data_IF_762933876419
#
_entry.id   IF_762933876419
#
_cell.length_a   1.000
_cell.length_b   1.000
_cell.length_c   1.000
_cell.angle_alpha   90.00
_cell.angle_beta   90.00
_cell.angle_gamma   90.00
#
_symmetry.space_group_name_H-M   'P 1'
#
loop_
_entity.id
_entity.type
_entity.pdbx_description
1 polymer ?
#
# COMPACT_ATOMS: atom_id res chain seq x y z
N UNK A 1 -29.93 23.39 -11.19
CA UNK A 1 -30.45 22.87 -9.95
C UNK A 1 -31.17 21.76 -10.17
N UNK A 2 -31.82 21.88 -11.40
CA UNK A 2 -32.95 19.86 -11.89
C UNK A 2 -31.88 18.77 -11.59
N UNK A 3 -30.57 18.69 -11.52
CA UNK A 3 -29.63 18.04 -11.86
C UNK A 3 -29.48 17.32 -9.94
N UNK A 4 -29.56 18.71 -9.19
CA UNK A 4 -28.79 18.64 -7.90
C UNK A 4 -30.40 17.64 -7.22
N UNK A 5 -31.46 18.67 -7.69
CA UNK A 5 -33.15 17.98 -6.93
C UNK A 5 -33.12 16.39 -7.13
N UNK A 6 -32.46 15.97 -8.70
CA UNK A 6 -32.71 14.74 -8.86
C UNK A 6 -31.63 13.52 -8.49
N UNK A 7 -30.50 14.35 -7.87
CA UNK A 7 -29.81 13.34 -7.46
C UNK A 7 -30.60 13.53 -5.43
N UNK A 8 -31.05 13.96 -5.37
CA UNK A 8 -31.60 14.25 -3.76
C UNK A 8 -32.46 13.33 -3.46
N UNK A 9 -33.29 12.90 -4.97
CA UNK A 9 -34.99 12.07 -5.12
C UNK A 9 -34.58 10.82 -4.99
N UNK A 10 -33.00 10.38 -5.25
CA UNK A 10 -32.69 9.57 -4.73
C UNK A 10 -32.69 8.17 -4.23
N UNK A 11 -33.56 7.30 -4.04
CA UNK A 11 -33.33 6.26 -2.73
C UNK A 11 -32.00 6.20 -2.25
N UNK A 12 -31.57 5.89 -1.18
CA UNK A 12 -30.55 6.08 -0.60
C UNK A 12 -30.13 4.48 -0.39
N UNK A 13 -31.19 3.85 -0.27
CA UNK A 13 -30.94 1.79 -0.52
C UNK A 13 -30.21 1.83 -1.91
N UNK A 14 -30.45 2.61 -3.07
CA UNK A 14 -29.72 2.46 -4.42
C UNK A 14 -28.35 2.83 -3.74
N UNK A 15 -27.86 3.59 -3.53
CA UNK A 15 -26.55 4.62 -2.93
C UNK A 15 -25.67 3.79 -2.44
N UNK A 16 -26.09 2.52 -1.30
CA UNK A 16 -25.47 1.73 -0.66
C UNK A 16 -25.43 0.75 -0.99
N UNK A 17 -26.05 0.03 -2.07
CA UNK A 17 -26.39 -0.96 -2.99
C UNK A 17 -25.01 -0.80 -3.79
N UNK A 18 -25.35 0.27 -4.41
CA UNK A 18 -23.99 0.72 -5.59
C UNK A 18 -22.17 0.94 -4.44
N UNK A 19 -22.77 1.48 -3.50
CA UNK A 19 -21.57 1.61 -2.27
C UNK A 19 -21.05 -0.04 -1.96
N UNK A 20 -21.72 -0.94 -1.99
CA UNK A 20 -21.48 -1.92 -1.16
C UNK A 20 -20.84 -2.83 -2.50
N UNK A 21 -21.22 -2.89 -4.05
CA UNK A 21 -21.16 -3.58 -4.78
C UNK A 21 -19.41 -3.00 -5.67
N UNK A 22 -19.46 -1.81 -4.89
CA UNK A 22 -17.98 -0.93 -5.58
C UNK A 22 -17.09 -1.61 -4.56
N UNK A 23 -16.91 -2.25 -3.51
CA UNK A 23 -16.45 -2.92 -2.35
C UNK A 23 -16.31 -3.89 -2.75
N UNK A 24 -17.59 -5.17 -2.68
CA UNK A 24 -17.42 -6.15 -2.64
C UNK A 24 -17.17 -6.74 -3.80
N UNK A 25 -16.89 -6.16 -5.73
CA UNK A 25 -16.48 -6.73 -6.83
C UNK A 25 -15.16 -6.50 -6.85
N UNK A 26 -14.21 -5.67 -6.54
CA UNK A 26 -12.69 -5.84 -6.27
C UNK A 26 -12.15 -6.88 -5.35
N UNK A 27 -12.83 -6.96 -4.20
CA UNK A 27 -12.56 -8.17 -3.29
C UNK A 27 -12.63 -9.26 -3.51
N UNK A 28 -13.78 -9.86 -4.77
CA UNK A 28 -14.15 -11.02 -5.14
C UNK A 28 -13.14 -11.15 -6.41
N UNK A 29 -12.94 -9.97 -7.37
CA UNK A 29 -12.07 -10.09 -8.28
C UNK A 29 -10.92 -9.23 -8.47
N UNK A 30 -10.11 -9.45 -7.86
CA UNK A 30 -9.21 -8.29 -7.90
C UNK A 30 -8.44 -7.55 -9.30
N UNK A 31 -8.72 -6.65 -9.50
CA UNK A 31 -8.53 -5.53 -11.36
C UNK A 31 -7.27 -5.43 -11.08
N UNK A 32 -6.26 -5.56 -10.01
CA UNK A 32 -4.52 -5.98 -10.65
C UNK A 32 -4.25 -4.59 -10.87
N UNK A 33 -4.34 -3.40 -10.34
CA UNK A 33 -4.16 -2.07 -10.79
C UNK A 33 -2.16 -2.33 -10.90
N UNK A 34 -1.88 -1.56 -11.53
CA UNK A 34 -0.30 -1.76 -11.60
C UNK A 34 0.08 -0.88 -10.61
N UNK A 35 0.94 -1.18 -9.86
CA UNK A 35 1.70 -0.45 -8.67
C UNK A 35 2.94 -0.02 -9.59
N UNK A 36 3.31 1.16 -9.54
CA UNK A 36 4.34 1.53 -10.59
C UNK A 36 5.35 1.75 -9.10
N UNK A 37 6.84 1.88 -9.41
CA UNK A 37 7.94 2.23 -8.61
C UNK A 37 7.95 3.50 -8.50
N UNK A 38 7.72 4.04 -7.45
CA UNK A 38 8.05 5.79 -7.31
C UNK A 38 9.55 5.78 -7.05
N UNK A 39 10.54 7.01 -7.20
CA UNK A 39 11.26 7.64 -7.05
C UNK A 39 11.91 7.02 -6.01
N UNK A 40 11.66 7.99 -4.88
CA UNK A 40 11.70 6.84 -3.43
C UNK A 40 12.24 5.48 -2.93
N UNK A 41 11.25 5.02 -3.39
CA UNK A 41 10.83 3.47 -3.40
C UNK A 41 12.28 2.79 -4.29
N UNK A 42 12.74 3.13 -5.59
CA UNK A 42 14.18 2.85 -6.22
C UNK A 42 14.82 3.38 -5.39
N UNK A 43 15.33 4.63 -5.08
CA UNK A 43 16.58 5.15 -4.14
C UNK A 43 16.72 4.47 -3.17
N UNK A 44 15.74 4.01 -1.68
CA UNK A 44 16.13 3.02 -0.96
C UNK A 44 16.52 1.61 -1.67
N UNK A 45 16.04 1.11 -2.29
CA UNK A 45 16.24 -0.20 -3.17
C UNK A 45 18.06 0.12 -3.18
N UNK A 46 18.45 1.14 -3.95
CA UNK A 46 19.80 1.40 -4.97
C UNK A 46 20.52 1.96 -3.59
N UNK A 47 20.61 2.12 -2.63
CA UNK A 47 21.26 2.51 -1.27
C UNK A 47 21.48 0.92 -0.77
N UNK A 48 20.07 0.47 0.03
CA UNK A 48 20.60 -1.56 0.06
C UNK A 48 21.50 -1.75 -0.53
N UNK A 49 21.72 -1.93 -2.01
CA UNK A 49 21.97 -2.42 -2.71
C UNK A 49 23.58 -2.19 -2.80
N UNK A 50 24.03 -0.70 -2.65
CA UNK A 50 25.23 0.03 -2.38
C UNK A 50 25.91 -0.46 -1.50
N UNK A 51 25.54 -0.58 -0.27
CA UNK A 51 26.02 -1.25 0.69
C UNK A 51 27.07 -2.43 0.70
N UNK A 52 28.30 -2.76 1.02
CA UNK A 52 29.54 -3.26 1.21
C UNK A 52 28.44 -4.34 2.26
N UNK A 53 28.78 -6.11 2.39
CA UNK A 53 28.36 -7.06 2.97
C UNK A 53 28.90 -7.15 4.44
N UNK A 54 28.05 -7.13 5.56
CA UNK A 54 28.47 -7.22 6.74
C UNK A 54 28.44 -5.59 7.20
N UNK A 55 27.96 -4.47 6.58
CA UNK A 55 27.55 -3.57 6.82
C UNK A 55 26.52 -3.74 7.59
N UNK A 56 26.77 -2.20 8.90
CA UNK A 56 25.41 -2.62 10.01
C UNK A 56 24.35 -1.43 9.25
N UNK A 57 23.06 -1.77 9.56
CA UNK A 57 21.42 -0.89 9.27
C UNK A 57 20.72 -0.94 10.39
N UNK A 58 20.41 0.48 11.10
CA UNK A 58 19.74 0.78 12.17
C UNK A 58 18.67 0.60 11.36
N UNK A 59 17.37 0.07 11.08
CA UNK A 59 16.15 -0.31 10.66
C UNK A 59 14.82 -0.01 12.01
N UNK A 60 14.13 1.39 11.71
CA UNK A 60 12.81 1.73 13.26
C UNK A 60 11.82 1.69 12.31
N UNK A 61 10.71 1.24 13.00
CA UNK A 61 9.69 0.63 12.17
C UNK A 61 8.14 1.38 13.50
N UNK A 62 8.16 2.70 12.48
CA UNK A 62 7.37 3.67 13.19
C UNK A 62 6.02 3.63 12.62
N UNK A 63 5.36 3.04 12.61
CA UNK A 63 3.72 2.67 13.32
C UNK A 63 2.76 2.40 13.69
N UNK A 64 1.40 2.72 13.65
CA UNK A 64 0.55 2.02 14.56
C UNK A 64 -0.35 1.21 13.83
N UNK A 65 -1.47 0.62 14.35
CA UNK A 65 -2.38 -0.43 14.13
C UNK A 65 -3.11 -0.52 12.91
N UNK A 66 -3.47 0.99 12.57
CA UNK A 66 -4.20 0.85 11.70
C UNK A 66 -3.71 1.37 10.63
N UNK A 67 -2.04 1.39 10.28
CA UNK A 67 -1.17 1.55 9.67
C UNK A 67 -0.65 0.55 8.93
N UNK A 68 -0.81 -0.42 10.03
CA UNK A 68 -0.09 -2.28 9.63
C UNK A 68 -0.28 -2.62 8.30
N UNK A 69 -1.53 -2.90 8.15
CA UNK A 69 -1.81 -3.28 6.50
C UNK A 69 -1.31 -2.59 5.44
N UNK A 70 -0.73 -1.77 5.64
CA UNK A 70 0.23 -1.20 4.81
C UNK A 70 1.96 -1.20 4.77
N UNK A 71 1.88 -0.80 5.77
CA UNK A 71 3.63 -0.50 6.15
C UNK A 71 4.09 -1.58 6.53
N UNK A 72 3.11 -2.71 7.41
CA UNK A 72 3.96 -4.57 7.83
C UNK A 72 4.74 -5.11 6.60
N UNK A 73 3.65 -5.04 5.16
CA UNK A 73 4.72 -5.58 4.12
C UNK A 73 5.86 -4.66 3.42
N UNK A 74 5.89 -3.65 3.61
CA UNK A 74 7.01 -2.75 3.01
C UNK A 74 8.29 -3.16 3.78
N UNK A 75 8.24 -3.23 5.46
CA UNK A 75 9.20 -3.71 6.35
C UNK A 75 9.18 -5.13 6.32
N UNK A 76 8.57 -5.97 5.88
CA UNK A 76 9.27 -7.60 5.80
C UNK A 76 10.14 -7.70 4.72
N UNK A 77 9.48 -6.89 3.02
CA UNK A 77 10.22 -6.85 2.30
C UNK A 77 11.51 -5.70 2.40
N UNK A 78 11.76 -4.92 2.82
CA UNK A 78 13.14 -4.51 3.43
C UNK A 78 13.70 -4.96 4.21
N UNK A 79 13.62 -5.36 5.22
CA UNK A 79 14.09 -6.67 6.06
C UNK A 79 14.77 -7.50 5.24
N UNK A 80 13.46 -8.40 5.14
CA UNK A 80 14.26 -9.39 3.54
C UNK A 80 14.95 -9.46 3.07
N UNK A 81 15.00 -7.52 2.07
CA UNK A 81 16.25 -7.15 1.06
C UNK A 81 17.37 -6.82 2.10
N UNK A 82 17.44 -6.13 3.07
CA UNK A 82 19.01 -6.27 4.18
C UNK A 82 19.62 -7.67 4.35
N UNK A 83 18.69 -8.56 5.25
CA UNK A 83 19.19 -9.90 4.90
C UNK A 83 19.90 -10.63 4.07
N UNK A 84 19.22 -10.56 2.58
CA UNK A 84 19.25 -11.12 1.40
C UNK A 84 20.67 -10.81 0.69
N UNK A 85 20.73 -9.55 1.59
CA UNK A 85 22.28 -8.62 1.05
C UNK A 85 23.80 -9.41 1.52
N UNK A 86 23.17 -9.79 2.93
CA UNK A 86 23.87 -10.23 4.38
C UNK A 86 24.68 -8.83 4.81
N UNK A 87 23.88 -8.20 4.61
CA UNK A 87 23.79 -7.25 5.98
C UNK A 87 23.51 -7.44 7.02
N UNK A 88 23.87 -6.82 8.30
CA UNK A 88 23.66 -6.78 9.89
C UNK A 88 22.48 -5.25 9.79
N UNK A 89 21.06 -6.32 10.92
CA UNK A 89 20.44 -5.60 11.36
C UNK A 89 21.04 -5.12 13.07
#
# INVERSE_FOLDING_TARGET
MKLLEKLQSIDRRIIYLILALSIILPLLFPIGFPVDTTKNTQDVYDQVNALAPGSVVLLSYDWDAASAPELLPQAEALTKHILDKKLKL
#
